data_IF_203979432253
#
_entry.id   IF_203979432253
#
_cell.length_a   1.000
_cell.length_b   1.000
_cell.length_c   1.000
_cell.angle_alpha   90.00
_cell.angle_beta   90.00
_cell.angle_gamma   90.00
#
_symmetry.space_group_name_H-M   'P 1'
#
loop_
_entity.id
_entity.type
_entity.pdbx_description
1 polymer ?
#
# COMPACT_ATOMS: atom_id res chain seq x y z
N UNK A 1 -24.77 12.17 5.19
CA UNK A 1 -25.08 10.76 4.27
C UNK A 1 -26.38 11.57 3.49
N UNK A 2 -26.00 13.04 3.63
CA UNK A 2 -27.15 13.73 2.86
C UNK A 2 -27.07 13.82 1.52
N UNK A 3 -25.84 13.44 0.65
CA UNK A 3 -25.33 13.49 -0.58
C UNK A 3 -25.68 12.16 -1.48
N UNK A 4 -25.95 10.61 -0.67
CA UNK A 4 -26.79 9.36 -1.54
C UNK A 4 -27.91 9.85 -2.13
N UNK A 5 -28.42 8.72 -2.79
CA UNK A 5 -29.76 8.31 -2.76
C UNK A 5 -30.48 7.25 -2.13
N UNK A 6 -31.68 7.35 -1.56
CA UNK A 6 -32.46 6.96 -0.67
C UNK A 6 -31.93 5.04 -1.03
N UNK A 7 -31.99 4.87 -1.85
CA UNK A 7 -32.02 3.42 -2.49
C UNK A 7 -30.37 2.66 -2.14
N UNK A 8 -29.49 3.55 -2.49
CA UNK A 8 -27.63 3.50 -1.67
C UNK A 8 -27.78 2.92 -0.41
N UNK A 9 -28.33 4.42 0.16
CA UNK A 9 -28.44 3.97 1.72
C UNK A 9 -29.02 3.19 2.00
N UNK A 10 -29.96 2.41 1.51
CA UNK A 10 -30.88 1.42 1.93
C UNK A 10 -30.20 0.20 1.61
N UNK A 11 -29.47 0.10 0.62
CA UNK A 11 -28.81 -1.27 0.29
C UNK A 11 -27.70 -1.29 1.13
N UNK A 12 -26.47 0.11 1.83
CA UNK A 12 -26.26 -0.58 2.70
C UNK A 12 -25.95 -0.73 3.75
N UNK A 13 -27.51 0.09 4.61
CA UNK A 13 -27.63 -0.50 5.42
C UNK A 13 -28.17 -1.79 6.02
N UNK A 14 -28.92 -2.51 4.70
CA UNK A 14 -29.10 -4.01 4.57
C UNK A 14 -28.27 -4.44 4.50
N UNK A 15 -26.84 -4.49 3.66
CA UNK A 15 -25.73 -5.32 3.90
C UNK A 15 -24.97 -5.24 5.43
N UNK A 16 -24.94 -3.77 5.64
CA UNK A 16 -24.53 -3.56 7.01
C UNK A 16 -25.26 -4.70 8.20
N UNK A 17 -26.20 -4.43 8.35
CA UNK A 17 -27.22 -5.29 9.55
C UNK A 17 -27.79 -7.07 8.91
N UNK A 18 -26.64 -7.34 8.08
CA UNK A 18 -26.77 -8.46 7.70
C UNK A 18 -26.24 -9.63 8.78
N UNK A 19 -27.07 -10.82 9.37
CA UNK A 19 -25.95 -11.64 10.09
C UNK A 19 -24.92 -12.14 10.11
N UNK A 20 -24.44 -12.58 8.80
CA UNK A 20 -23.34 -12.60 8.19
C UNK A 20 -22.24 -11.55 8.39
N UNK A 21 -22.35 -10.75 7.86
CA UNK A 21 -21.39 -9.22 7.88
C UNK A 21 -21.33 -8.90 9.16
N UNK A 22 -22.79 -8.76 10.26
CA UNK A 22 -22.16 -8.81 11.45
C UNK A 22 -21.08 -9.61 12.26
N UNK A 23 -21.23 -11.19 11.82
CA UNK A 23 -20.68 -11.90 12.57
C UNK A 23 -19.04 -11.63 11.85
N UNK A 24 -18.67 -10.92 10.76
CA UNK A 24 -17.78 -10.75 10.21
C UNK A 24 -16.98 -9.57 10.96
N UNK A 25 -18.10 -8.38 11.41
CA UNK A 25 -17.29 -7.28 12.08
C UNK A 25 -17.16 -7.88 13.64
N UNK A 26 -17.71 -8.66 14.04
CA UNK A 26 -17.33 -9.58 15.39
C UNK A 26 -15.96 -10.18 15.71
N UNK A 27 -16.07 -11.56 14.65
CA UNK A 27 -14.58 -11.63 14.60
C UNK A 27 -13.17 -10.78 14.04
N UNK A 28 -13.26 -9.74 13.50
CA UNK A 28 -12.61 -8.86 13.67
C UNK A 28 -11.97 -7.93 14.72
N UNK A 29 -13.00 -7.48 15.80
CA UNK A 29 -13.23 -7.20 16.82
C UNK A 29 -12.00 -8.16 17.83
N UNK A 30 -13.00 -9.58 18.11
CA UNK A 30 -11.95 -10.74 18.74
C UNK A 30 -10.87 -11.08 18.08
N UNK A 31 -10.61 -10.75 17.26
CA UNK A 31 -9.42 -11.22 16.72
C UNK A 31 -8.26 -9.88 16.32
N UNK A 32 -8.07 -9.10 17.16
CA UNK A 32 -7.92 -8.09 17.06
C UNK A 32 -5.93 -8.38 17.49
N UNK A 33 -5.51 -8.97 18.39
CA UNK A 33 -4.43 -9.49 19.06
C UNK A 33 -3.77 -10.26 17.75
N UNK A 34 -4.41 -11.35 16.41
CA UNK A 34 -4.29 -11.94 16.10
C UNK A 34 -3.51 -10.61 14.72
N UNK A 35 -4.03 -9.75 14.24
CA UNK A 35 -4.01 -8.40 13.22
C UNK A 35 -3.02 -7.78 13.26
N UNK A 36 -2.29 -7.76 15.36
CA UNK A 36 -1.63 -6.78 15.44
C UNK A 36 -0.24 -7.81 15.71
N UNK A 37 -0.64 -8.77 16.11
CA UNK A 37 0.49 -10.06 15.45
C UNK A 37 1.51 -9.99 14.04
N UNK A 38 0.59 -10.33 13.04
CA UNK A 38 0.61 -10.44 11.99
C UNK A 38 1.42 -8.78 11.53
N UNK A 39 0.43 -7.62 11.89
CA UNK A 39 1.42 -6.67 11.25
C UNK A 39 3.02 -6.26 11.95
N UNK A 40 3.42 -6.63 13.49
CA UNK A 40 4.45 -6.82 14.23
C UNK A 40 5.45 -7.82 13.29
N UNK A 41 4.80 -9.04 12.90
CA UNK A 41 5.56 -9.86 12.77
C UNK A 41 6.22 -9.04 10.94
N UNK A 42 5.18 -8.96 9.86
CA UNK A 42 5.47 -8.11 8.81
C UNK A 42 6.39 -6.63 8.57
N UNK A 43 6.25 -6.17 10.20
CA UNK A 43 6.85 -4.69 9.82
C UNK A 43 8.73 -5.43 10.26
N UNK A 44 8.80 -6.06 10.98
CA UNK A 44 10.11 -6.95 10.60
C UNK A 44 11.03 -7.36 9.59
N UNK A 45 10.09 -7.29 8.39
CA UNK A 45 10.87 -8.31 7.24
C UNK A 45 10.99 -6.80 6.44
N UNK A 46 11.93 -6.05 6.48
CA UNK A 46 12.67 -4.70 6.05
C UNK A 46 12.39 -4.73 4.13
N UNK A 47 11.61 -4.10 4.03
CA UNK A 47 11.31 -3.78 2.57
C UNK A 47 11.29 -2.43 1.65
N UNK A 48 12.75 -2.00 1.80
CA UNK A 48 12.91 -0.95 1.31
C UNK A 48 12.22 -0.74 -0.28
N UNK A 49 11.66 0.01 -1.05
CA UNK A 49 11.03 0.53 -2.23
C UNK A 49 12.53 -0.59 -3.67
N UNK A 50 11.63 -1.15 -4.25
CA UNK A 50 12.39 -2.48 -5.00
C UNK A 50 13.23 -3.32 -4.51
N UNK A 51 12.77 -3.66 -3.28
CA UNK A 51 13.71 -4.90 -2.01
C UNK A 51 12.42 -5.73 -1.31
N UNK A 52 11.02 -5.79 -1.56
CA UNK A 52 10.44 -6.03 -1.34
C UNK A 52 10.27 -7.81 -1.08
N UNK A 53 10.82 -8.36 -1.87
CA UNK A 53 10.25 -10.38 -2.36
C UNK A 53 10.32 -10.98 -1.17
N UNK A 54 11.08 -10.89 0.03
CA UNK A 54 11.50 -11.49 1.50
C UNK A 54 9.94 -11.15 2.40
N UNK A 55 9.40 -9.77 1.60
CA UNK A 55 7.94 -9.80 2.24
C UNK A 55 7.07 -9.85 1.71
N UNK A 56 6.73 -10.14 0.52
CA UNK A 56 5.93 -10.37 -0.23
C UNK A 56 5.69 -11.42 -0.09
N UNK A 57 6.98 -12.65 -0.32
CA UNK A 57 7.03 -14.02 -0.12
C UNK A 57 6.63 -14.21 1.52
N UNK A 58 6.43 -14.11 2.30
CA UNK A 58 6.09 -14.46 3.49
C UNK A 58 4.51 -13.53 3.87
N UNK A 59 4.06 -12.55 2.72
CA UNK A 59 2.39 -12.02 3.00
C UNK A 59 1.88 -13.39 2.20
N UNK A 60 2.55 -13.32 0.94
CA UNK A 60 1.82 -14.87 0.26
C UNK A 60 2.13 -16.01 1.10
N UNK A 61 2.77 -16.19 1.91
CA UNK A 61 2.19 -17.40 2.89
C UNK A 61 0.76 -17.28 4.04
N UNK A 62 1.19 -16.10 4.44
CA UNK A 62 0.20 -15.97 5.43
C UNK A 62 -0.95 -15.42 4.60
N UNK A 63 -1.86 -15.09 3.40
CA UNK A 63 -2.57 -15.17 2.48
C UNK A 63 -2.93 -16.82 2.56
N UNK A 64 -2.08 -17.82 2.23
CA UNK A 64 -2.55 -19.22 1.91
C UNK A 64 -2.80 -19.60 3.12
N UNK A 65 -2.50 -19.65 4.11
CA UNK A 65 -2.51 -19.99 5.84
C UNK A 65 -4.17 -19.33 6.08
N UNK A 66 -4.26 -17.93 5.74
CA UNK A 66 -5.55 -18.08 5.44
C UNK A 66 -6.76 -18.24 4.53
N UNK A 67 -6.53 -19.00 4.56
CA UNK A 67 -7.22 -19.71 3.22
C UNK A 67 -7.59 -19.31 1.71
N UNK A 68 -6.61 -19.02 1.13
CA UNK A 68 -6.84 -18.41 -0.36
C UNK A 68 -5.69 -18.93 -1.36
N UNK A 69 -6.73 -20.08 -1.79
CA UNK A 69 -5.74 -21.30 -2.80
C UNK A 69 -5.41 -20.45 -4.12
N UNK A 70 -6.21 -19.30 -4.76
CA UNK A 70 -5.92 -18.92 -6.11
C UNK A 70 -5.18 -17.69 -5.47
N UNK A 71 -3.99 -18.30 -5.43
CA UNK A 71 -2.97 -16.91 -5.38
C UNK A 71 -1.36 -17.07 -5.86
N UNK A 72 -1.39 -16.14 -6.35
CA UNK A 72 0.72 -16.20 -7.20
C UNK A 72 1.47 -15.03 -6.60
N UNK A 73 2.74 -14.95 -6.66
CA UNK A 73 3.65 -14.09 -6.92
C UNK A 73 3.83 -13.65 -8.56
N UNK A 74 3.99 -12.58 -8.86
CA UNK A 74 4.33 -11.86 -10.32
C UNK A 74 5.88 -12.04 -10.37
N UNK A 75 6.58 -11.49 -11.48
CA UNK A 75 7.77 -11.47 -11.78
C UNK A 75 8.31 -10.17 -11.07
N UNK A 76 7.20 -9.61 -10.69
CA UNK A 76 7.67 -7.90 -9.81
C UNK A 76 7.37 -8.38 -8.33
N UNK A 77 7.42 -9.46 -7.97
CA UNK A 77 6.76 -9.85 -6.54
C UNK A 77 5.33 -8.68 -6.08
N UNK A 78 4.43 -8.57 -7.11
CA UNK A 78 3.29 -8.27 -6.30
C UNK A 78 2.48 -10.04 -5.67
N UNK A 79 2.11 -9.63 -4.84
CA UNK A 79 1.48 -11.09 -4.51
C UNK A 79 -0.46 -10.71 -5.07
N UNK A 80 -0.73 -11.23 -5.56
CA UNK A 80 -2.13 -11.37 -6.28
C UNK A 80 -2.98 -12.74 -6.21
N UNK A 81 -3.91 -12.46 -4.93
CA UNK A 81 -5.07 -13.60 -4.59
C UNK A 81 -6.32 -13.31 -4.81
N UNK A 82 -7.00 -14.09 -5.27
CA UNK A 82 -8.62 -14.35 -5.28
C UNK A 82 -9.63 -15.11 -4.79
N UNK A 83 -10.50 -14.33 -4.00
CA UNK A 83 -11.40 -15.05 -3.32
C UNK A 83 -12.53 -14.88 -4.11
N UNK A 84 -13.08 -16.58 -4.80
CA UNK A 84 -13.81 -16.92 -5.79
C UNK A 84 -15.30 -15.84 -5.47
N UNK A 85 -16.22 -15.25 -5.90
CA UNK A 85 -17.60 -14.55 -5.84
C UNK A 85 -18.47 -16.29 -6.48
N UNK A 86 -19.64 -15.84 -5.78
CA UNK A 86 -20.42 -16.88 -6.15
C UNK A 86 -21.45 -16.52 -7.67
N UNK A 87 -21.45 -15.67 -7.92
CA UNK A 87 -22.29 -15.09 -9.19
C UNK A 87 -22.27 -15.40 -10.98
N UNK A 88 -20.94 -15.84 -10.64
CA UNK A 88 -19.81 -16.04 -11.76
C UNK A 88 -19.84 -14.75 -12.74
N UNK A 89 -20.00 -13.69 -12.40
CA UNK A 89 -20.30 -12.21 -12.72
C UNK A 89 -19.29 -11.94 -13.94
N UNK A 90 -17.91 -12.00 -14.09
CA UNK A 90 -17.07 -11.42 -14.69
C UNK A 90 -16.48 -9.86 -13.89
N UNK A 91 -16.50 -9.99 -13.02
CA UNK A 91 -16.80 -8.71 -12.00
C UNK A 91 -16.08 -8.91 -10.67
N UNK A 92 -15.17 -7.96 -10.69
CA UNK A 92 -14.25 -8.33 -9.18
C UNK A 92 -14.17 -6.81 -8.63
N UNK A 93 -14.09 -7.08 -7.14
CA UNK A 93 -13.40 -5.70 -6.20
C UNK A 93 -11.69 -5.81 -6.01
N UNK A 94 -11.15 -5.31 -6.01
CA UNK A 94 -9.63 -5.14 -5.42
C UNK A 94 -9.30 -4.61 -4.06
N UNK A 95 -8.39 -5.41 -3.20
CA UNK A 95 -8.58 -4.32 -1.82
C UNK A 95 -6.61 -4.32 -1.76
N UNK A 96 -5.91 -3.36 -1.65
CA UNK A 96 -4.85 -3.62 -2.12
C UNK A 96 -4.21 -3.10 -0.80
N UNK A 97 -3.10 -2.91 -0.09
CA UNK A 97 -2.34 -2.61 0.62
C UNK A 97 -0.80 -2.51 -0.34
N UNK A 98 0.20 -1.65 0.19
CA UNK A 98 1.71 -2.00 -0.38
C UNK A 98 2.40 -2.27 0.73
N UNK A 99 3.70 -3.05 -0.13
CA UNK A 99 4.61 -3.98 0.51
C UNK A 99 5.86 -3.37 1.23
N UNK A 100 6.08 -2.05 0.72
CA UNK A 100 7.01 -1.59 0.04
C UNK A 100 7.41 -0.44 1.30
N UNK A 101 8.48 0.17 1.95
CA UNK A 101 8.91 1.30 2.34
C UNK A 101 9.70 2.61 2.25
N UNK A 102 9.67 3.59 2.72
CA UNK A 102 11.03 4.26 2.78
C UNK A 102 11.43 4.45 3.49
N UNK A 103 11.95 3.32 4.26
CA UNK A 103 12.87 3.08 5.33
C UNK A 103 14.17 2.19 4.69
N UNK A 104 14.86 2.32 4.84
CA UNK A 104 15.90 1.92 4.33
C UNK A 104 16.48 0.60 5.35
N UNK A 105 17.32 -0.63 4.88
CA UNK A 105 18.00 -1.69 5.16
C UNK A 105 18.58 -1.29 6.06
N UNK A 106 18.36 -1.74 7.91
CA UNK A 106 18.71 -1.16 9.08
C UNK A 106 18.28 -0.57 9.69
N UNK A 107 16.98 0.13 9.35
CA UNK A 107 16.38 1.50 10.17
C UNK A 107 15.49 0.40 11.14
N UNK A 108 14.78 -1.12 10.50
CA UNK A 108 14.33 -1.30 11.70
C UNK A 108 14.88 -2.01 13.16
N UNK A 109 15.13 -1.77 14.26
CA UNK A 109 15.77 -1.97 15.20
C UNK A 109 14.74 -2.73 16.17
N UNK A 110 13.54 -2.95 16.06
CA UNK A 110 12.52 -3.62 16.62
C UNK A 110 10.83 -2.73 17.08
N UNK A 111 10.51 -3.26 17.86
CA UNK A 111 9.07 -2.75 17.88
C UNK A 111 9.20 -2.37 19.59
N UNK A 112 9.04 -1.06 19.43
CA UNK A 112 8.93 -0.46 20.73
C UNK A 112 7.27 -0.12 21.56
N UNK A 113 6.50 -0.61 22.01
CA UNK A 113 5.41 0.02 22.44
C UNK A 113 5.40 0.78 24.06
N UNK A 114 4.88 2.48 23.69
CA UNK A 114 5.16 3.13 24.72
C UNK A 114 3.69 2.95 25.63
N UNK A 115 3.76 3.95 26.95
CA UNK A 115 2.90 3.69 28.03
C UNK A 115 1.60 3.86 27.49
N UNK A 116 1.26 4.70 26.47
CA UNK A 116 -0.17 4.63 26.02
C UNK A 116 -0.61 3.58 25.27
N UNK A 117 0.28 2.25 25.18
CA UNK A 117 0.25 1.57 24.16
C UNK A 117 0.43 1.58 22.62
N UNK A 118 0.61 2.59 22.30
CA UNK A 118 1.01 2.66 20.24
C UNK A 118 2.18 2.32 20.22
N UNK A 119 2.59 1.41 19.08
CA UNK A 119 3.38 0.39 18.61
C UNK A 119 4.15 1.67 17.99
N UNK A 120 5.30 1.52 17.87
CA UNK A 120 6.44 2.38 17.36
C UNK A 120 7.32 1.24 16.55
N UNK A 121 7.59 1.24 15.13
CA UNK A 121 8.36 0.90 14.61
C UNK A 121 8.37 1.81 13.24
N UNK A 122 9.65 1.84 12.30
CA UNK A 122 9.33 2.18 10.89
C UNK A 122 8.77 1.62 10.09
N UNK A 123 7.78 2.17 9.41
CA UNK A 123 7.37 1.57 8.21
C UNK A 123 5.85 0.05 9.29
N UNK A 124 5.64 0.54 10.41
CA UNK A 124 4.65 -0.01 10.93
C UNK A 124 3.06 0.16 10.12
N UNK A 125 2.59 1.44 10.36
CA UNK A 125 1.26 2.15 9.58
C UNK A 125 1.32 1.62 8.35
N UNK A 126 2.85 2.87 7.46
CA UNK A 126 2.64 2.75 6.49
C UNK A 126 3.36 1.80 5.50
N UNK A 127 3.48 0.53 5.14
CA UNK A 127 1.82 0.45 5.07
C UNK A 127 1.39 -1.20 5.77
N UNK A 128 2.23 -1.62 6.49
CA UNK A 128 2.35 -2.81 6.97
C UNK A 128 0.79 -3.05 7.72
N UNK A 129 0.22 -2.21 8.35
CA UNK A 129 -1.10 -2.24 8.78
C UNK A 129 -1.83 -2.59 7.66
N UNK A 130 -1.89 -1.94 6.42
CA UNK A 130 -2.83 -2.33 5.34
C UNK A 130 -2.66 -4.14 5.20
N UNK A 131 -1.88 -4.19 4.99
CA UNK A 131 -1.71 -5.62 4.58
C UNK A 131 -2.04 -6.87 5.66
N UNK A 132 -1.88 -6.15 6.68
CA UNK A 132 -2.43 -6.83 8.55
C UNK A 132 -3.89 -6.60 8.20
N UNK A 133 -4.16 -5.15 7.75
CA UNK A 133 -5.96 -5.60 7.85
C UNK A 133 -6.21 -5.90 6.16
N UNK A 134 -5.59 -6.31 5.62
CA UNK A 134 -6.36 -7.24 4.15
C UNK A 134 -6.21 -9.15 4.67
N UNK A 135 -5.73 -9.02 5.63
CA UNK A 135 -5.46 -10.55 6.29
C UNK A 135 -6.94 -10.99 7.04
N UNK A 136 -6.83 -9.99 7.89
CA UNK A 136 -8.19 -9.82 8.66
C UNK A 136 -9.05 -9.85 8.32
N UNK A 137 -9.49 -9.11 7.60
CA UNK A 137 -10.91 -8.77 6.34
C UNK A 137 -10.93 -10.47 5.79
N UNK A 138 -9.71 -11.08 5.18
CA UNK A 138 -10.24 -12.54 4.53
C UNK A 138 -10.64 -13.54 5.35
N UNK A 139 -10.00 -12.91 6.60
CA UNK A 139 -10.08 -14.30 7.69
C UNK A 139 -11.50 -14.20 8.27
N UNK A 140 -11.88 -12.70 8.65
CA UNK A 140 -13.23 -12.74 8.52
C UNK A 140 -14.38 -13.12 7.49
N UNK A 141 -14.20 -12.76 6.40
CA UNK A 141 -15.05 -13.74 4.90
C UNK A 141 -15.08 -14.84 5.87
N UNK A 142 -13.97 -15.93 5.72
CA UNK A 142 -14.01 -16.97 5.78
C UNK A 142 -15.13 -17.66 7.45
N UNK A 143 -14.46 -16.69 8.23
CA UNK A 143 -15.01 -17.28 9.56
C UNK A 143 -16.60 -16.80 9.64
N UNK A 144 -16.94 -15.65 8.56
CA UNK A 144 -18.44 -15.79 9.22
C UNK A 144 -18.83 -16.18 7.51
N UNK A 145 -18.70 -17.28 7.12
CA UNK A 145 -19.39 -18.27 5.79
C UNK A 145 -19.87 -16.66 4.74
N UNK A 146 -18.90 -15.69 4.88
CA UNK A 146 -19.65 -14.42 4.02
C UNK A 146 -18.75 -14.98 2.32
N UNK A 147 -20.01 -14.79 1.12
CA UNK A 147 -19.87 -15.41 0.06
C UNK A 147 -20.21 -13.86 -0.48
N UNK A 148 -19.18 -13.18 -1.08
CA UNK A 148 -19.76 -12.34 -2.41
C UNK A 148 -20.15 -12.49 -3.51
N UNK A 149 -20.69 -11.80 -3.91
CA UNK A 149 -21.26 -11.79 -5.53
C UNK A 149 -20.46 -11.92 -6.41
N UNK A 150 -19.35 -10.76 -6.09
CA UNK A 150 -18.20 -10.68 -7.28
C UNK A 150 -17.01 -11.50 -6.15
N UNK A 151 -16.09 -11.77 -7.36
CA UNK A 151 -14.58 -12.20 -6.97
C UNK A 151 -14.25 -11.01 -6.10
N UNK A 152 -12.97 -10.75 -4.93
CA UNK A 152 -12.48 -10.12 -4.35
C UNK A 152 -11.04 -10.68 -4.68
N UNK A 153 -10.18 -9.77 -5.35
CA UNK A 153 -8.88 -9.90 -5.26
C UNK A 153 -8.19 -8.66 -3.64
N UNK A 154 -6.87 -9.92 -3.86
CA UNK A 154 -6.44 -9.47 -2.18
C UNK A 154 -4.93 -9.24 -2.78
N UNK A 155 -4.60 -7.67 -2.72
CA UNK A 155 -3.36 -7.39 -3.27
C UNK A 155 -2.13 -7.03 -2.39
N UNK A 156 -0.99 -7.55 -2.70
CA UNK A 156 0.42 -6.49 -1.71
C UNK A 156 1.30 -6.51 -2.85
N UNK A 157 1.29 -4.73 -3.19
CA UNK A 157 1.86 -4.28 -4.24
C UNK A 157 3.21 -3.80 -3.81
N UNK A 158 4.14 -4.10 -5.15
CA UNK A 158 5.56 -3.06 -4.51
C UNK A 158 5.55 -1.98 -5.09
N UNK A 159 6.79 -1.11 -4.76
CA UNK A 159 7.13 0.45 -5.79
C UNK A 159 5.81 0.99 -5.51
N UNK A 160 5.60 0.92 -4.27
CA UNK A 160 4.64 2.27 -4.36
C UNK A 160 5.04 3.82 -4.06
N UNK A 161 5.98 3.45 -3.36
CA UNK A 161 6.56 4.55 -2.50
C UNK A 161 7.73 5.34 -3.36
N UNK A 162 7.82 6.60 -3.58
CA UNK A 162 8.93 7.82 -3.63
C UNK A 162 9.11 7.36 -5.28
N UNK A 163 10.74 6.88 -5.45
CA UNK A 163 11.03 6.56 -7.11
C UNK A 163 10.27 5.33 -7.63
N UNK A 164 9.45 4.55 -6.68
CA UNK A 164 8.81 3.61 -7.13
C UNK A 164 7.46 4.08 -8.07
N UNK A 165 6.79 4.95 -7.58
CA UNK A 165 5.95 5.54 -8.41
C UNK A 165 4.73 4.49 -8.52
N UNK A 166 4.08 4.08 -7.56
CA UNK A 166 3.11 2.71 -7.77
C UNK A 166 2.97 2.27 -8.57
N UNK A 167 4.41 1.60 -9.52
CA UNK A 167 4.50 0.52 -10.47
C UNK A 167 4.03 -0.98 -10.18
N UNK A 168 4.10 -0.96 -9.02
CA UNK A 168 3.19 -2.49 -8.60
C UNK A 168 2.02 -2.37 -8.77
N UNK A 169 0.71 -1.70 -8.38
CA UNK A 169 -0.23 -1.23 -8.88
C UNK A 169 -0.54 -1.14 -10.60
N UNK A 170 0.20 -0.32 -10.96
CA UNK A 170 -0.10 -0.41 -12.55
C UNK A 170 0.45 -1.64 -13.18
N UNK A 171 1.47 -2.51 -13.16
CA UNK A 171 1.65 -4.14 -12.96
C UNK A 171 0.63 -4.57 -12.97
N UNK A 172 -0.65 -4.86 -11.51
CA UNK A 172 -1.41 -5.50 -11.22
C UNK A 172 -2.75 -5.58 -11.99
N UNK A 173 -3.01 -4.15 -12.08
CA UNK A 173 -4.28 -3.79 -12.75
C UNK A 173 -4.12 -4.07 -14.36
N UNK A 174 -2.49 -3.93 -14.98
CA UNK A 174 -2.64 -4.45 -16.12
C UNK A 174 -2.45 -6.02 -16.57
N UNK A 175 -2.36 -6.89 -15.48
CA UNK A 175 -2.60 -8.35 -15.52
C UNK A 175 -4.12 -8.58 -14.96
N UNK A 176 -4.46 -7.84 -14.63
CA UNK A 176 -5.94 -8.10 -14.23
C UNK A 176 -7.32 -7.44 -15.47
N UNK A 177 -6.80 -6.48 -16.29
CA UNK A 177 -7.49 -6.10 -17.06
C UNK A 177 -8.39 -6.54 -17.87
N UNK A 178 -7.68 -7.86 -18.38
CA UNK A 178 -8.06 -9.00 -19.19
C UNK A 178 -8.82 -10.00 -18.71
N UNK A 179 -8.57 -10.09 -17.22
CA UNK A 179 -9.11 -10.89 -16.70
C UNK A 179 -10.34 -11.12 -15.80
N UNK A 180 -10.81 -9.69 -15.99
CA UNK A 180 -11.76 -9.47 -14.68
C UNK A 180 -12.19 -8.16 -15.27
N UNK A 181 -13.39 -7.23 -15.01
CA UNK A 181 -13.94 -6.35 -14.75
C UNK A 181 -14.03 -5.65 -13.37
N UNK A 182 -12.70 -4.71 -13.16
CA UNK A 182 -12.73 -4.14 -11.49
C UNK A 182 -13.66 -3.07 -11.36
N UNK A 183 -14.41 -2.81 -10.47
CA UNK A 183 -15.28 -2.49 -10.17
C UNK A 183 -15.37 -1.36 -9.13
N UNK A 184 -14.07 -1.56 -8.15
CA UNK A 184 -13.60 -0.69 -7.64
C UNK A 184 -12.39 -1.49 -7.09
N UNK A 185 -11.25 -0.14 -6.53
CA UNK A 185 -10.10 -0.51 -5.63
C UNK A 185 -10.27 -0.04 -4.80
N UNK A 186 -9.99 -0.52 -3.44
CA UNK A 186 -9.86 0.07 -2.59
C UNK A 186 -8.57 -0.25 -2.03
N UNK A 187 -7.43 0.81 -1.76
CA UNK A 187 -6.23 0.77 -1.39
C UNK A 187 -6.40 1.73 0.08
N UNK A 188 -5.66 0.77 0.95
CA UNK A 188 -5.94 1.34 2.24
C UNK A 188 -4.66 1.82 2.44
N UNK A 189 -4.39 2.87 3.08
CA UNK A 189 -2.75 3.52 3.17
C UNK A 189 -2.61 3.69 4.91
N UNK A 190 -1.51 3.88 4.90
CA UNK A 190 -1.45 4.93 6.13
C UNK A 190 -1.58 5.71 7.26
N UNK A 191 -2.85 6.33 6.66
CA UNK A 191 -3.23 7.10 7.05
C UNK A 191 -4.69 7.06 8.02
N UNK A 192 -5.32 7.99 8.63
CA UNK A 192 -6.36 7.65 9.97
C UNK A 192 -7.36 6.90 9.30
N UNK A 193 -8.22 6.46 10.00
CA UNK A 193 -8.54 5.30 9.99
C UNK A 193 -10.77 5.93 9.11
N UNK A 194 -10.48 7.20 9.45
CA UNK A 194 -11.70 8.45 9.29
C UNK A 194 -11.57 8.94 7.64
N UNK A 195 -10.57 8.35 6.94
CA UNK A 195 -10.45 9.43 5.82
C UNK A 195 -10.29 8.77 4.72
N UNK A 196 -11.45 8.42 3.64
CA UNK A 196 -11.63 8.47 2.32
C UNK A 196 -10.64 9.40 1.24
N UNK A 197 -9.98 9.22 0.79
CA UNK A 197 -9.82 9.84 -0.28
C UNK A 197 -10.61 9.31 -1.87
N UNK A 198 -11.45 10.18 -2.40
CA UNK A 198 -11.94 9.54 -3.60
C UNK A 198 -11.36 10.27 -4.81
N UNK A 199 -10.53 10.95 -4.52
CA UNK A 199 -9.72 11.64 -5.91
C UNK A 199 -7.98 11.30 -5.74
N UNK A 200 -7.72 11.62 -6.61
CA UNK A 200 -6.40 11.51 -6.45
C UNK A 200 -5.54 13.08 -7.02
N UNK A 201 -4.52 13.51 -6.57
CA UNK A 201 -3.30 14.46 -6.83
C UNK A 201 -2.24 14.11 -8.03
N UNK A 202 -2.31 14.16 -9.13
CA UNK A 202 -1.25 13.55 -10.34
C UNK A 202 0.04 14.65 -9.33
N UNK A 203 1.21 13.35 -9.53
CA UNK A 203 2.70 13.30 -8.85
C UNK A 203 3.33 13.18 -10.12
N UNK A 204 4.18 13.67 -10.07
CA UNK A 204 6.15 13.57 -11.42
C UNK A 204 7.02 13.67 -10.16
N UNK A 205 7.31 12.63 -10.28
CA UNK A 205 9.11 12.67 -9.67
C UNK A 205 9.94 12.98 -10.60
N UNK A 206 10.84 13.75 -10.36
CA UNK A 206 12.07 13.65 -11.12
C UNK A 206 13.29 13.40 -10.12
N UNK A 207 14.21 12.79 -11.01
CA UNK A 207 15.59 12.19 -10.83
C UNK A 207 15.85 12.82 -11.50
N UNK A 208 17.43 14.09 -10.39
CA UNK A 208 18.29 14.74 -11.56
C UNK A 208 19.66 14.09 -10.90
N UNK A 209 20.60 13.16 -11.63
CA UNK A 209 21.80 12.77 -11.84
C UNK A 209 23.00 13.91 -11.91
N UNK A 210 23.36 14.19 -10.99
CA UNK A 210 24.78 15.25 -11.41
C UNK A 210 25.89 14.65 -11.34
N UNK A 211 26.68 14.32 -12.47
CA UNK A 211 27.87 13.94 -12.26
C UNK A 211 29.32 14.91 -12.59
N UNK A 212 30.26 15.08 -11.54
CA UNK A 212 31.66 15.94 -11.74
C UNK A 212 32.03 15.73 -11.03
N UNK A 213 33.61 16.14 -11.04
CA UNK A 213 34.58 15.86 -10.84
C UNK A 213 34.75 16.26 -9.52
N UNK A 214 33.63 15.99 -8.41
CA UNK A 214 33.42 16.53 -7.04
C UNK A 214 34.31 17.47 -6.20
N UNK A 215 33.98 18.30 -4.99
CA UNK A 215 35.19 18.78 -4.60
C UNK A 215 34.69 19.75 -3.17
N UNK A 216 35.28 20.07 -2.43
CA UNK A 216 35.12 21.31 -1.62
C UNK A 216 34.60 22.69 -1.64
N UNK A 217 32.98 22.73 -1.23
CA UNK A 217 32.70 24.22 -1.33
C UNK A 217 33.43 25.40 -0.92
N UNK A 218 34.26 25.31 -0.36
CA UNK A 218 35.08 26.69 0.12
C UNK A 218 36.44 26.37 -0.18
N UNK A 219 36.86 27.27 -1.53
CA UNK A 219 38.19 27.57 -1.75
C UNK A 219 38.96 26.56 -2.92
N UNK A 220 38.47 25.49 -3.47
CA UNK A 220 38.69 24.90 -4.70
C UNK A 220 37.97 24.64 -5.60
N UNK A 221 37.53 25.89 -6.61
CA UNK A 221 36.71 25.84 -7.81
C UNK A 221 37.52 25.33 -9.21
N UNK A 222 38.26 24.76 -8.72
CA UNK A 222 38.99 23.99 -10.06
C UNK A 222 39.16 22.43 -9.99
N UNK A 223 39.29 21.51 -8.85
CA UNK A 223 39.98 20.16 -8.53
C UNK A 223 38.47 19.70 -7.59
N UNK A 224 37.70 19.78 -7.76
CA UNK A 224 36.59 19.14 -6.97
C UNK A 224 36.31 17.82 -7.51
N UNK A 225 36.65 16.77 -6.61
CA UNK A 225 36.89 15.62 -7.10
C UNK A 225 35.55 14.44 -6.36
N UNK A 226 34.52 15.23 -5.63
CA UNK A 226 33.05 14.41 -5.36
C UNK A 226 31.94 15.55 -5.38
N UNK A 227 30.32 15.23 -5.70
CA UNK A 227 29.45 16.28 -6.01
C UNK A 227 29.51 15.78 -4.48
N UNK A 228 29.66 17.02 -3.38
CA UNK A 228 28.49 17.73 -2.19
C UNK A 228 27.29 17.43 -2.60
N UNK A 229 27.00 16.34 -1.44
CA UNK A 229 25.50 16.32 -1.52
C UNK A 229 24.74 17.46 -1.25
N UNK A 230 23.37 18.45 -1.76
CA UNK A 230 22.95 19.19 -1.03
C UNK A 230 22.81 19.17 0.00
N UNK A 231 23.56 20.51 0.73
CA UNK A 231 22.25 20.24 1.98
C UNK A 231 21.25 20.57 1.90
N UNK A 232 20.13 20.38 2.71
CA UNK A 232 18.94 20.42 2.81
C UNK A 232 18.37 21.34 2.11
N UNK A 233 17.57 21.22 1.41
CA UNK A 233 16.71 22.47 0.81
C UNK A 233 16.18 23.53 1.68
N UNK A 234 16.42 24.74 1.51
CA UNK A 234 15.97 25.94 2.39
C UNK A 234 14.57 25.75 2.67
N UNK A 235 14.20 25.63 3.59
CA UNK A 235 12.51 26.22 4.52
C UNK A 235 12.27 27.85 3.29
N UNK A 236 11.34 27.77 2.42
CA UNK A 236 10.46 28.66 2.00
C UNK A 236 11.08 29.75 2.01
N UNK A 237 11.99 30.88 0.88
CA UNK A 237 11.78 32.23 0.50
C UNK A 237 11.35 32.11 -0.38
N UNK A 238 10.68 32.89 -1.15
CA UNK A 238 9.85 33.52 -2.47
C UNK A 238 10.41 33.37 -3.33
N UNK A 239 10.14 32.63 -4.41
CA UNK A 239 10.30 32.29 -5.83
C UNK A 239 10.68 33.13 -6.55
N UNK A 240 12.23 34.04 -6.90
CA UNK A 240 12.10 35.03 -8.13
C UNK A 240 13.28 34.03 -9.10
N UNK A 241 12.33 33.66 -10.28
CA UNK A 241 12.42 33.72 -11.42
C UNK A 241 13.71 32.38 -11.63
N UNK A 242 13.10 30.92 -11.37
CA UNK A 242 13.49 29.86 -12.32
C UNK A 242 12.60 30.70 -13.28
N UNK A 243 13.12 30.32 -15.25
CA UNK A 243 12.62 30.35 -16.00
C UNK A 243 12.69 28.71 -16.67
N UNK A 244 11.12 28.34 -16.80
CA UNK A 244 11.19 26.93 -17.34
C UNK A 244 11.77 26.91 -18.86
N UNK A 245 12.44 26.26 -19.01
CA UNK A 245 12.97 26.32 -20.31
C UNK A 245 12.34 24.13 -20.71
N UNK A 246 10.80 24.28 -20.59
CA UNK A 246 10.16 23.01 -21.39
C UNK A 246 10.86 22.50 -22.48
N UNK A 247 11.42 21.55 -22.65
CA UNK A 247 11.69 20.70 -24.01
C UNK A 247 10.82 20.38 -24.27
N UNK A 248 9.48 19.98 -25.30
CA UNK A 248 9.13 19.57 -25.65
C UNK A 248 9.60 18.53 -26.75
N UNK A 249 9.77 17.47 -26.35
CA UNK A 249 10.15 16.31 -27.73
C UNK A 249 8.59 16.04 -28.76
N UNK A 250 9.11 15.86 -29.78
CA UNK A 250 8.14 15.69 -30.53
C UNK A 250 6.61 14.55 -30.87
#
# INVERSE_FOLDING_TARGET
>A
MEHFSPKIVKAVETVKTSPSVQRAFDYVKEHLEETIRDQKELVLIEAPTGHEKAKAERYLSMLREAGLDDIYMDEHFNVIGKLHGTGNTGCSVLLEGHLDTVFSFGDVKGIETDAEGRIHCPGICDDTRAIAANLAVLRAFKAANLRPVHDIYFCGTVCEEGLGGMKGMAWTLDQLKDKTKLLATISIDGATAEIFYANATGMIDLEVTIEGPGGLTRGQRANASAPSMPQAWPSRKSPRSFRRKILRQP
#
